data_IF_126238819671
#
_entry.id   IF_126238819671
#
_cell.length_a   1.000
_cell.length_b   1.000
_cell.length_c   1.000
_cell.angle_alpha   90.00
_cell.angle_beta   90.00
_cell.angle_gamma   90.00
#
_symmetry.space_group_name_H-M   'P 1'
#
loop_
_entity.id
_entity.type
_entity.pdbx_description
1 polymer ?
#
# COMPACT_ATOMS: atom_id res chain seq x y z
N UNK A 1 6.81 8.33 -0.71
CA UNK A 1 6.97 6.73 -0.85
C UNK A 1 6.13 5.96 0.32
N UNK A 2 7.16 5.80 1.39
CA UNK A 2 6.40 5.02 2.67
C UNK A 2 5.30 5.90 2.86
N UNK A 3 5.31 7.01 2.89
CA UNK A 3 3.84 7.86 3.68
C UNK A 3 2.86 7.43 3.46
N UNK A 4 2.63 7.16 1.88
CA UNK A 4 1.47 6.58 1.28
C UNK A 4 1.24 5.39 1.40
N UNK A 5 1.91 4.01 1.81
CA UNK A 5 1.72 3.25 2.26
C UNK A 5 0.99 3.06 3.28
N UNK A 6 1.43 4.21 3.85
CA UNK A 6 0.84 3.98 5.45
C UNK A 6 -0.44 4.69 5.47
N UNK A 7 -0.93 5.88 4.98
CA UNK A 7 -1.97 6.65 4.25
C UNK A 7 -2.76 5.65 4.05
N UNK A 8 -2.90 4.67 3.19
CA UNK A 8 -4.13 3.90 2.98
C UNK A 8 -4.53 3.01 4.28
N UNK A 9 -4.21 2.47 4.79
CA UNK A 9 -3.78 1.50 5.85
C UNK A 9 -4.26 1.99 7.38
N UNK A 10 -3.91 3.38 7.70
CA UNK A 10 -4.24 3.38 8.90
C UNK A 10 -5.01 5.01 8.94
N UNK A 11 -5.76 5.35 10.06
CA UNK A 11 -6.31 6.93 10.20
C UNK A 11 -5.72 7.84 11.11
N UNK A 12 -4.77 7.69 11.72
CA UNK A 12 -3.68 8.16 12.76
C UNK A 12 -2.40 7.24 12.28
N UNK A 13 -1.41 8.37 13.17
CA UNK A 13 -0.12 8.03 13.40
C UNK A 13 0.80 7.52 12.44
N UNK A 14 0.36 8.25 11.21
CA UNK A 14 1.27 7.72 10.11
C UNK A 14 2.97 7.97 10.20
N UNK A 15 2.64 9.34 10.97
CA UNK A 15 4.05 9.98 10.75
C UNK A 15 5.13 9.25 12.10
N UNK A 16 4.49 9.05 12.64
CA UNK A 16 4.89 7.76 13.71
C UNK A 16 5.54 6.13 12.68
N UNK A 17 4.65 5.94 12.00
CA UNK A 17 4.99 4.86 11.56
C UNK A 17 6.09 5.00 10.50
N UNK A 18 6.03 6.24 9.63
CA UNK A 18 7.11 6.69 8.52
C UNK A 18 8.14 7.16 9.69
N UNK A 19 8.22 7.86 10.79
CA UNK A 19 9.47 7.92 11.33
C UNK A 19 10.32 6.39 12.10
N UNK A 20 9.21 5.94 12.35
CA UNK A 20 9.92 4.49 12.90
C UNK A 20 10.76 3.58 11.72
N UNK A 21 9.97 3.71 11.14
CA UNK A 21 10.34 3.10 9.11
C UNK A 21 12.28 3.20 8.80
N UNK A 22 11.89 4.86 9.35
CA UNK A 22 12.89 5.56 8.39
C UNK A 22 14.22 5.44 9.90
N UNK A 23 13.85 5.49 11.17
CA UNK A 23 14.66 5.29 12.41
C UNK A 23 15.45 3.42 12.29
N UNK A 24 14.91 2.41 12.03
CA UNK A 24 15.06 1.13 11.36
C UNK A 24 15.91 1.64 10.40
N UNK A 25 15.66 2.03 8.92
CA UNK A 25 16.55 2.23 8.26
C UNK A 25 17.81 2.56 8.47
N UNK A 26 18.12 3.92 9.50
CA UNK A 26 19.13 4.25 9.65
C UNK A 26 19.88 3.31 10.32
N UNK A 27 19.38 2.59 11.15
CA UNK A 27 20.23 1.86 12.20
C UNK A 27 20.89 0.64 11.65
N UNK A 28 20.23 0.53 9.94
CA UNK A 28 21.25 -0.84 9.54
C UNK A 28 21.85 -0.19 7.84
N UNK A 29 21.67 1.00 7.90
CA UNK A 29 22.42 1.87 6.50
C UNK A 29 23.89 1.42 6.04
N UNK A 30 24.68 1.22 6.85
CA UNK A 30 26.23 0.37 6.84
C UNK A 30 26.36 -0.73 5.75
N UNK A 31 25.12 -1.45 5.72
CA UNK A 31 24.89 -2.72 5.24
C UNK A 31 24.26 -2.57 4.03
N UNK A 32 24.11 -1.61 3.39
CA UNK A 32 23.10 -1.67 1.94
C UNK A 32 23.85 -0.11 0.99
N UNK A 33 24.41 -0.72 0.28
CA UNK A 33 25.23 0.09 -0.95
C UNK A 33 24.47 0.43 -1.85
N UNK A 34 23.59 0.01 -2.57
CA UNK A 34 22.55 0.01 -3.22
C UNK A 34 21.14 0.18 -3.48
N UNK A 35 20.41 0.87 -3.69
CA UNK A 35 19.65 2.12 -3.77
C UNK A 35 18.28 1.11 -4.06
N UNK A 36 18.48 0.33 -4.93
CA UNK A 36 17.09 -0.91 -5.30
C UNK A 36 17.18 -1.98 -3.63
N UNK A 37 18.12 -1.79 -3.51
CA UNK A 37 18.28 -2.64 -2.24
C UNK A 37 17.59 -2.23 -0.95
N UNK A 38 18.33 -0.88 -1.32
CA UNK A 38 18.01 0.19 0.14
C UNK A 38 16.19 -0.04 -0.08
N UNK A 39 15.65 0.42 -1.04
CA UNK A 39 14.21 0.64 -1.20
C UNK A 39 13.54 -0.35 -1.28
N UNK A 40 13.68 -1.92 -1.76
CA UNK A 40 12.77 -3.06 -1.01
C UNK A 40 13.21 -3.14 0.77
N UNK A 41 14.54 -3.39 0.88
CA UNK A 41 14.65 -3.19 2.81
C UNK A 41 13.98 -2.08 3.38
N UNK A 42 13.69 -1.08 2.73
CA UNK A 42 12.75 0.23 3.51
C UNK A 42 11.15 -0.32 3.34
N UNK A 43 10.45 -0.75 2.47
CA UNK A 43 9.76 -1.67 2.52
C UNK A 43 9.30 -2.84 3.16
N UNK A 44 10.09 -3.63 3.32
CA UNK A 44 10.37 -4.97 4.70
C UNK A 44 10.35 -4.13 5.93
N UNK A 45 11.21 -3.03 6.14
CA UNK A 45 10.68 -2.60 7.55
C UNK A 45 9.43 -1.53 7.66
N UNK A 46 8.53 -1.13 6.52
CA UNK A 46 7.67 -0.81 7.07
C UNK A 46 6.18 -1.21 6.77
N UNK A 47 6.76 -2.87 5.75
CA UNK A 47 5.82 -4.10 6.24
C UNK A 47 5.96 -3.95 7.57
N UNK A 48 7.01 -4.46 8.08
CA UNK A 48 6.78 -4.84 9.61
C UNK A 48 6.43 -4.15 10.09
N UNK A 49 6.52 -2.66 10.42
CA UNK A 49 6.13 -2.16 10.98
C UNK A 49 4.39 -1.40 11.02
N UNK A 50 4.20 -1.89 9.89
CA UNK A 50 2.69 -1.73 9.69
C UNK A 50 2.20 -2.74 10.51
N UNK A 51 2.35 -4.20 10.16
CA UNK A 51 1.90 -5.50 11.07
C UNK A 51 1.96 -5.57 12.17
N UNK A 52 2.91 -4.92 12.83
CA UNK A 52 3.36 -4.58 14.83
C UNK A 52 2.58 -3.41 14.99
N UNK A 53 1.74 -2.82 14.32
CA UNK A 53 1.25 -1.53 14.51
C UNK A 53 -0.93 -2.13 14.85
N UNK A 54 -0.81 -2.87 13.51
CA UNK A 54 -1.82 -2.99 13.54
C UNK A 54 -2.21 -4.03 14.21
N UNK A 55 -1.68 -5.32 14.30
CA UNK A 55 -1.67 -6.10 15.48
C UNK A 55 -1.63 -6.22 17.10
N UNK A 56 -1.27 -4.82 17.57
CA UNK A 56 -1.05 -4.32 18.54
C UNK A 56 -2.15 -3.74 18.81
N UNK A 57 -2.76 -2.73 18.28
CA UNK A 57 -4.08 -1.89 17.68
C UNK A 57 -5.15 -2.40 17.77
N UNK A 58 -5.35 -3.51 17.23
CA UNK A 58 -6.45 -4.58 17.06
C UNK A 58 -6.39 -5.73 17.96
N UNK A 59 -5.24 -5.89 18.72
CA UNK A 59 -5.15 -7.13 20.02
C UNK A 59 -6.35 -8.24 20.70
N UNK A 60 -7.32 -7.14 20.65
CA UNK A 60 -8.25 -7.04 21.38
C UNK A 60 -9.80 -7.33 20.51
N UNK A 61 -9.97 -7.74 19.38
CA UNK A 61 -10.74 -8.80 18.66
C UNK A 61 -10.54 -8.92 17.33
N UNK A 62 -10.00 -10.41 16.67
CA UNK A 62 -10.59 -10.60 15.56
C UNK A 62 -9.10 -10.86 15.31
N UNK A 63 -8.18 -10.22 15.16
CA UNK A 63 -6.94 -9.80 14.51
C UNK A 63 -5.83 -10.82 14.51
N UNK A 64 -5.97 -12.04 14.31
CA UNK A 64 -4.64 -13.05 14.38
C UNK A 64 -4.04 -12.80 12.88
N UNK A 65 -4.78 -12.58 11.67
CA UNK A 65 -4.67 -12.54 10.28
C UNK A 65 -4.91 -11.62 9.51
N UNK A 66 -3.69 -10.85 8.84
CA UNK A 66 -3.32 -10.04 7.93
C UNK A 66 -3.97 -9.98 6.68
N UNK A 67 -3.95 -11.44 6.23
CA UNK A 67 -4.78 -11.82 5.15
C UNK A 67 -5.83 -12.43 4.60
N UNK A 68 -6.43 -11.82 5.76
CA UNK A 68 -8.38 -12.56 6.06
C UNK A 68 -8.82 -11.19 6.37
N UNK A 69 -7.77 -9.80 6.67
CA UNK A 69 -8.97 -8.96 7.37
C UNK A 69 -8.68 -7.71 6.77
N UNK A 70 -9.77 -6.91 6.64
CA UNK A 70 -9.52 -6.03 5.63
C UNK A 70 -9.53 -4.44 6.97
N UNK A 71 -8.67 -3.41 6.22
CA UNK A 71 -8.75 -2.02 6.73
C UNK A 71 -9.78 -1.13 7.09
N UNK A 72 -11.43 -1.40 6.22
CA UNK A 72 -12.92 -1.64 7.04
C UNK A 72 -13.31 -2.29 8.02
N UNK A 73 -12.98 -3.33 8.46
CA UNK A 73 -12.66 -4.37 9.51
C UNK A 73 -11.99 -3.85 10.73
N UNK A 74 -10.90 -3.04 10.25
CA UNK A 74 -10.23 -2.76 11.52
C UNK A 74 -10.50 -1.17 11.93
N UNK A 75 -11.14 -0.53 10.88
CA UNK A 75 -10.96 0.85 11.27
C UNK A 75 -11.90 1.41 10.39
N UNK A 76 -13.39 0.58 10.75
CA UNK A 76 -14.72 1.82 9.86
C UNK A 76 -14.49 2.75 10.13
N UNK A 77 -14.53 3.56 9.14
CA UNK A 77 -14.33 4.96 8.89
C UNK A 77 -13.56 5.30 7.17
N UNK A 78 -14.05 6.58 6.76
CA UNK A 78 -13.30 7.22 5.52
C UNK A 78 -11.54 6.99 5.75
N UNK A 79 -11.03 7.06 4.23
CA UNK A 79 -10.09 6.88 4.14
C UNK A 79 -9.29 8.47 4.09
N UNK A 80 -7.92 8.39 4.99
CA UNK A 80 -7.39 9.71 5.55
C UNK A 80 -7.02 10.43 3.73
N UNK A 81 -6.97 9.14 2.76
CA UNK A 81 -6.28 9.76 1.48
C UNK A 81 -7.78 10.31 0.83
N UNK A 82 -7.73 11.72 0.44
CA UNK A 82 -8.60 12.75 0.18
C UNK A 82 -8.28 12.96 -1.70
N UNK A 83 -9.36 11.92 -2.33
CA UNK A 83 -9.29 11.60 -3.86
C UNK A 83 -10.16 12.71 -4.21
N UNK A 84 -9.65 13.54 -5.19
CA UNK A 84 -10.31 14.16 -5.87
C UNK A 84 -10.97 13.89 -7.05
N UNK A 85 -11.05 12.93 -7.57
CA UNK A 85 -11.52 12.33 -8.62
C UNK A 85 -12.46 10.88 -8.30
N UNK A 86 -13.58 11.01 -8.65
CA UNK A 86 -14.37 9.97 -8.01
C UNK A 86 -13.92 8.19 -8.39
N UNK A 87 -13.23 8.17 -9.40
CA UNK A 87 -12.53 6.76 -9.73
C UNK A 87 -11.48 6.92 -8.67
N UNK A 88 -10.65 7.35 -8.20
CA UNK A 88 -9.66 7.29 -7.29
C UNK A 88 -9.95 7.02 -6.24
N UNK A 89 -11.35 7.56 -5.57
CA UNK A 89 -11.81 7.49 -4.21
C UNK A 89 -12.50 5.94 -4.69
N UNK A 90 -13.07 5.31 -5.96
CA UNK A 90 -13.86 3.70 -5.66
C UNK A 90 -12.52 3.18 -5.69
N UNK A 91 -11.44 3.47 -6.03
CA UNK A 91 -10.31 2.37 -5.53
C UNK A 91 -9.59 2.02 -4.19
N UNK A 92 -9.41 3.29 -3.73
CA UNK A 92 -8.83 3.80 -2.27
C UNK A 92 -9.76 2.87 -1.61
N UNK A 93 -11.34 3.25 -1.77
CA UNK A 93 -12.21 2.53 -0.93
C UNK A 93 -12.45 0.89 -1.11
N UNK A 94 -12.01 0.02 -2.24
CA UNK A 94 -12.10 -0.98 -2.89
C UNK A 94 -10.68 -1.34 -2.16
N UNK A 95 -9.25 -0.87 -2.27
CA UNK A 95 -8.52 -1.03 -1.72
C UNK A 95 -8.69 -1.51 0.21
N UNK A 96 -9.27 -0.69 0.60
CA UNK A 96 -9.83 -0.78 2.06
C UNK A 96 -10.46 -2.13 2.87
N UNK A 97 -11.31 -2.21 1.41
CA UNK A 97 -12.10 -3.62 1.64
C UNK A 97 -11.62 -5.08 1.23
N UNK A 98 -10.65 -4.82 0.97
CA UNK A 98 -9.84 -6.24 0.88
C UNK A 98 -8.69 -6.55 1.90
N UNK A 99 -8.14 -7.49 1.91
CA UNK A 99 -7.52 -7.87 3.43
C UNK A 99 -6.05 -7.03 2.88
N UNK A 100 -5.73 -6.50 4.43
CA UNK A 100 -4.16 -5.94 4.02
C UNK A 100 -3.11 -6.42 3.29
N UNK A 101 -2.70 -7.64 3.95
CA UNK A 101 -1.73 -8.58 2.93
C UNK A 101 -1.88 -8.60 1.32
N UNK A 102 -3.01 -8.10 0.78
CA UNK A 102 -3.58 -8.41 -0.40
C UNK A 102 -3.07 -6.85 -1.04
N UNK A 103 -3.79 -5.58 -0.31
CA UNK A 103 -3.34 -4.80 -0.39
C UNK A 103 -1.66 -3.74 -0.43
N UNK A 104 -0.87 -4.77 0.13
CA UNK A 104 0.14 -4.20 0.15
C UNK A 104 1.28 -5.02 -0.95
N UNK A 105 0.67 -6.34 -1.30
CA UNK A 105 0.96 -6.82 -2.46
C UNK A 105 0.83 -6.28 -3.86
N UNK A 106 -0.27 -5.72 -4.11
CA UNK A 106 -1.19 -4.89 -4.92
C UNK A 106 -0.19 -3.29 -4.88
N UNK A 107 0.20 -2.82 -3.86
CA UNK A 107 1.00 -1.44 -3.79
C UNK A 107 2.33 -1.60 -4.72
N UNK A 108 3.11 -2.73 -3.89
CA UNK A 108 4.50 -3.35 -4.34
C UNK A 108 4.12 -3.30 -5.35
N UNK A 109 3.56 -4.33 -6.36
CA UNK A 109 3.28 -4.79 -7.58
C UNK A 109 3.07 -3.23 -8.40
N UNK A 110 2.19 -2.57 -8.41
CA UNK A 110 1.74 -1.73 -8.80
C UNK A 110 2.00 -0.32 -8.86
N UNK A 111 2.63 0.16 -7.58
CA UNK A 111 3.45 1.28 -7.32
C UNK A 111 4.86 1.79 -6.90
N UNK A 112 5.03 0.26 -6.43
CA UNK A 112 6.88 0.04 -6.21
C UNK A 112 7.16 -0.88 -7.46
N UNK A 113 6.30 -0.81 -8.61
CA UNK A 113 6.81 -2.12 -9.41
C UNK A 113 8.26 -2.95 -9.15
N UNK A 114 7.95 -3.60 -7.62
CA UNK A 114 8.50 -4.47 -7.57
C UNK A 114 8.12 -6.30 -8.68
N UNK A 115 9.25 -6.93 -8.57
CA UNK A 115 9.03 -8.28 -9.32
C UNK A 115 8.26 -9.08 -8.23
N UNK A 116 8.15 -9.85 -8.55
CA UNK A 116 7.50 -11.33 -7.94
C UNK A 116 8.32 -12.00 -6.65
N UNK A 117 9.77 -11.58 -6.79
CA UNK A 117 11.07 -11.75 -6.57
C UNK A 117 11.45 -10.96 -5.47
N UNK A 118 11.60 -10.00 -5.90
CA UNK A 118 11.32 -8.28 -4.96
C UNK A 118 10.49 -8.62 -4.02
N UNK A 119 9.40 -8.46 -3.98
CA UNK A 119 8.09 -8.92 -3.09
C UNK A 119 8.04 -10.01 -1.96
N UNK A 120 8.57 -11.11 -2.57
CA UNK A 120 9.05 -12.45 -1.68
C UNK A 120 10.25 -12.00 -0.72
N UNK A 121 10.95 -11.21 -1.20
CA UNK A 121 12.20 -10.87 0.22
C UNK A 121 11.49 -9.75 1.35
N UNK A 122 10.81 -9.23 0.19
CA UNK A 122 10.01 -7.90 1.37
C UNK A 122 9.51 -8.40 2.44
N UNK A 123 8.11 -9.33 1.78
CA UNK A 123 7.46 -10.06 2.54
C UNK A 123 7.87 -10.78 3.52
N UNK A 124 8.50 -11.80 3.02
CA UNK A 124 9.37 -13.12 3.77
C UNK A 124 8.50 -14.06 3.45
N UNK A 125 7.65 -14.28 1.79
CA UNK A 125 6.71 -15.83 1.62
C UNK A 125 7.67 -15.63 0.15
N UNK A 126 6.96 -17.50 0.58
CA UNK A 126 7.65 -17.92 -1.09
C UNK A 126 7.39 -17.36 -2.06
N UNK A 127 8.00 -17.30 -3.38
CA UNK A 127 7.64 -16.22 -4.49
C UNK A 127 6.79 -17.29 -5.23
N UNK A 128 6.50 -18.67 -5.03
CA UNK A 128 5.39 -19.40 -5.76
C UNK A 128 3.75 -18.42 -4.98
N UNK A 129 3.97 -18.29 -3.74
CA UNK A 129 3.20 -17.61 -2.69
C UNK A 129 2.40 -16.18 -3.19
N UNK A 130 3.77 -15.16 -3.77
CA UNK A 130 3.50 -14.31 -4.18
C UNK A 130 2.55 -14.03 -5.17
N UNK A 131 2.76 -15.25 -6.28
CA UNK A 131 2.22 -14.96 -7.68
C UNK A 131 0.76 -15.42 -7.13
N UNK A 132 0.38 -16.24 -6.65
CA UNK A 132 -1.17 -16.81 -6.20
C UNK A 132 -1.85 -15.78 -5.67
N UNK A 133 -0.99 -15.32 -4.14
CA UNK A 133 -1.67 -13.95 -3.67
C UNK A 133 -1.83 -12.36 -4.50
N UNK A 134 -0.79 -12.27 -5.36
CA UNK A 134 -0.90 -11.01 -6.22
C UNK A 134 -2.01 -11.50 -7.39
N UNK A 135 -2.55 -12.40 -8.13
CA UNK A 135 -3.37 -12.87 -8.71
C UNK A 135 -4.99 -12.99 -7.77
N UNK A 136 -5.33 -13.62 -6.73
CA UNK A 136 -6.79 -13.54 -5.97
C UNK A 136 -6.77 -11.96 -4.82
N UNK A 137 -5.70 -11.25 -4.94
CA UNK A 137 -5.28 -9.76 -4.69
C UNK A 137 -6.21 -8.92 -5.72
N UNK A 138 -5.72 -9.08 -7.15
CA UNK A 138 -6.49 -8.72 -7.80
C UNK A 138 -7.80 -9.05 -8.13
N UNK A 139 -8.44 -10.17 -7.79
CA UNK A 139 -9.59 -10.71 -8.02
C UNK A 139 -10.22 -9.94 -6.57
N UNK A 140 -9.94 -10.12 -6.07
CA UNK A 140 -10.64 -9.43 -4.75
C UNK A 140 -10.76 -8.29 -4.96
N UNK A 141 -9.79 -7.37 -5.47
CA UNK A 141 -10.10 -5.54 -5.51
C UNK A 141 -11.46 -5.46 -6.80
N UNK A 142 -11.37 -6.42 -8.30
CA UNK A 142 -11.99 -5.97 -8.72
C UNK A 142 -13.66 -6.45 -8.25
N UNK A 143 -13.98 -7.28 -7.88
CA UNK A 143 -15.02 -7.62 -6.65
C UNK A 143 -15.37 -6.56 -6.16
N UNK A 144 -14.80 -6.10 -4.99
CA UNK A 144 -14.50 -4.71 -4.04
C UNK A 144 -14.99 -3.57 -4.82
N UNK A 145 -14.30 -3.31 -6.33
CA UNK A 145 -14.50 -1.95 -7.20
C UNK A 145 -16.65 -2.77 -7.46
N UNK A 146 -16.60 -3.78 -7.98
CA UNK A 146 -17.66 -3.95 -8.29
C UNK A 146 -18.88 -3.47 -7.46
N UNK A 147 -18.75 -3.84 -6.29
CA UNK A 147 -19.65 -3.92 -5.08
C UNK A 147 -20.05 -2.71 -5.15
N UNK A 148 -18.82 -1.46 -4.87
CA UNK A 148 -18.46 -0.27 -4.60
C UNK A 148 -19.44 0.37 -6.01
N UNK A 149 -18.94 0.24 -7.07
CA UNK A 149 -19.34 0.74 -7.72
C UNK A 149 -20.68 1.41 -8.05
N UNK A 150 -20.81 2.95 -8.33
CA UNK A 150 -22.04 3.74 -8.19
C UNK A 150 -22.55 3.57 -9.68
N UNK A 151 -22.11 3.10 -10.39
CA UNK A 151 -22.60 3.16 -12.11
C UNK A 151 -21.44 2.38 -12.59
N UNK A 152 -21.93 1.99 -13.62
CA UNK A 152 -21.39 0.90 -14.84
C UNK A 152 -19.92 1.47 -15.37
N UNK A 153 -20.29 2.64 -15.67
CA UNK A 153 -19.27 3.45 -16.51
C UNK A 153 -17.51 3.65 -15.35
N UNK A 154 -18.43 4.17 -13.91
CA UNK A 154 -17.19 4.08 -12.90
C UNK A 154 -16.19 2.72 -13.02
N UNK A 155 -16.89 1.73 -12.94
CA UNK A 155 -16.44 0.57 -12.93
C UNK A 155 -15.73 0.19 -14.09
N UNK A 156 -16.27 0.57 -15.81
CA UNK A 156 -15.51 0.01 -16.70
C UNK A 156 -14.30 0.90 -17.37
N UNK A 157 -14.09 2.42 -16.44
CA UNK A 157 -13.11 2.94 -16.61
C UNK A 157 -11.64 2.75 -15.28
N UNK A 158 -11.92 2.48 -14.53
CA UNK A 158 -11.12 2.12 -13.23
C UNK A 158 -10.45 0.49 -13.56
N UNK A 159 -11.67 -0.18 -14.07
CA UNK A 159 -10.74 -1.29 -14.37
C UNK A 159 -9.89 -1.70 -15.73
N UNK A 160 -10.42 -0.92 -16.47
CA UNK A 160 -9.36 -1.01 -17.98
C UNK A 160 -8.38 -0.34 -17.75
N UNK A 161 -7.96 0.31 -16.94
CA UNK A 161 -6.92 1.08 -16.11
C UNK A 161 -6.32 0.75 -14.99
N UNK A 162 -6.28 -0.33 -14.40
CA UNK A 162 -5.44 -0.22 -13.10
C UNK A 162 -4.00 -0.56 -13.31
N UNK A 163 -3.14 -0.32 -14.23
CA UNK A 163 -1.89 -0.56 -14.79
C UNK A 163 -1.69 0.94 -15.12
N UNK A 164 -2.75 2.18 -15.58
CA UNK A 164 -2.81 3.60 -16.04
C UNK A 164 -2.97 4.26 -14.97
N UNK A 165 -3.73 3.75 -13.76
CA UNK A 165 -4.18 4.55 -12.75
C UNK A 165 -2.92 4.65 -11.97
N UNK A 166 -2.38 3.15 -11.99
CA UNK A 166 -0.62 2.91 -10.81
C UNK A 166 0.09 3.95 -11.95
N UNK A 167 0.03 3.88 -13.33
CA UNK A 167 1.00 4.93 -13.29
C UNK A 167 1.04 6.52 -13.78
N UNK A 168 -0.65 6.78 -13.27
CA UNK A 168 -0.88 8.23 -13.32
C UNK A 168 -0.99 8.37 -11.67
N UNK A 169 -0.92 7.64 -10.84
CA UNK A 169 -0.41 7.46 -9.33
C UNK A 169 1.21 8.02 -9.14
N UNK A 170 2.12 7.64 -9.80
CA UNK A 170 3.49 7.56 -10.27
C UNK A 170 3.81 9.00 -10.97
N UNK A 171 3.46 9.07 -11.80
CA UNK A 171 3.20 10.74 -11.87
C UNK A 171 3.37 11.67 -11.03
N UNK A 172 2.01 11.65 -10.16
CA UNK A 172 1.92 12.40 -9.11
C UNK A 172 2.86 12.41 -8.07
N UNK A 173 3.83 11.56 -8.16
CA UNK A 173 4.94 11.57 -7.08
C UNK A 173 6.21 12.01 -7.86
N UNK A 174 6.54 11.53 -9.17
CA UNK A 174 7.37 12.22 -9.62
C UNK A 174 7.45 13.35 -9.59
N UNK A 175 5.85 14.21 -9.97
CA UNK A 175 6.33 15.49 -10.15
C UNK A 175 6.03 16.37 -9.05
N UNK A 176 6.02 15.46 -7.68
CA UNK A 176 6.57 15.95 -6.05
C UNK A 176 7.60 15.95 -5.80
N UNK A 177 8.77 14.68 -6.79
CA UNK A 177 10.34 14.94 -7.14
C UNK A 177 10.58 15.90 -7.89
N UNK A 178 9.84 16.77 -8.46
CA UNK A 178 10.00 17.99 -9.63
C UNK A 178 10.12 18.76 -9.09
N UNK A 179 9.09 19.24 -7.89
CA UNK A 179 9.06 20.36 -7.10
C UNK A 179 10.34 20.98 -6.56
N UNK A 180 11.11 21.68 -6.88
CA UNK A 180 12.20 22.06 -6.34
C UNK A 180 11.83 22.67 -4.92
N UNK A 181 12.35 22.40 -3.82
CA UNK A 181 12.32 22.71 -2.39
C UNK A 181 12.53 24.18 -2.72
N UNK A 182 11.25 25.42 -2.19
CA UNK A 182 11.48 26.74 -2.09
C UNK A 182 11.93 26.79 -1.06
N UNK A 183 13.18 27.17 -0.64
CA UNK A 183 13.82 27.23 0.05
C UNK A 183 12.78 28.27 0.92
N UNK A 184 12.68 28.33 1.83
CA UNK A 184 11.88 29.62 2.84
C UNK A 184 12.66 29.69 4.07
N UNK A 185 13.64 30.95 4.33
CA UNK A 185 14.09 32.04 5.25
C UNK A 185 15.19 31.03 5.56
#
# INVERSE_FOLDING_TARGET
MVERFFLNKVGSGVQDLVQETFTRCVASRERIKDNERFRMYMFAIAFNVLSGYLRERYRGGRVADLSEVSICDLAPGPSSLVAKRREHRLLIEALRNIPVEDQVILELHYWEQLTTHDMAEVIGIPVGTVRGRLQRARTRLEAAMQRLAESPQDLASTLARLDDWAAECRERLDSYRREPRTSTG
#
